data_IF_951868063008
#
_entry.id   IF_951868063008
#
_cell.length_a   1.000
_cell.length_b   1.000
_cell.length_c   1.000
_cell.angle_alpha   90.00
_cell.angle_beta   90.00
_cell.angle_gamma   90.00
#
_symmetry.space_group_name_H-M   'P 1'
#
loop_
_entity.id
_entity.type
_entity.pdbx_description
1 polymer ?
#
# COMPACT_ATOMS: atom_id res chain seq x y z
N UNK A 1 -20.86 9.19 -3.58
CA UNK A 1 -22.10 9.04 -3.56
C UNK A 1 -23.36 8.14 -3.75
N UNK A 2 -23.30 7.77 -5.11
CA UNK A 2 -24.16 6.36 -5.09
C UNK A 2 -23.82 5.27 -4.04
N UNK A 3 -22.46 4.85 -3.92
CA UNK A 3 -22.09 3.89 -3.14
C UNK A 3 -22.40 3.97 -1.88
N UNK A 4 -22.40 5.38 -1.12
CA UNK A 4 -22.41 5.35 0.27
C UNK A 4 -24.18 5.15 0.54
N UNK A 5 -24.93 5.71 -0.42
CA UNK A 5 -26.17 5.56 -0.33
C UNK A 5 -26.99 4.02 -0.43
N UNK A 6 -26.12 3.38 -0.73
CA UNK A 6 -27.05 1.87 -1.24
C UNK A 6 -25.90 0.91 -0.18
N UNK A 7 -24.58 1.44 0.14
CA UNK A 7 -24.34 0.61 1.38
C UNK A 7 -25.35 1.02 2.90
N UNK A 8 -25.76 2.23 3.28
CA UNK A 8 -26.38 2.23 4.18
C UNK A 8 -27.59 1.75 3.81
N UNK A 9 -28.57 1.48 2.78
CA UNK A 9 -29.80 1.14 2.99
C UNK A 9 -29.71 -0.36 2.62
N UNK A 10 -28.85 -1.49 2.53
CA UNK A 10 -28.51 -2.81 2.57
C UNK A 10 -28.13 -3.45 3.77
N UNK A 11 -28.15 -2.77 4.72
CA UNK A 11 -27.19 -3.41 6.32
C UNK A 11 -26.82 -4.75 6.06
N UNK A 12 -25.29 -4.64 5.07
CA UNK A 12 -24.69 -5.78 4.88
C UNK A 12 -23.62 -5.98 5.60
N UNK A 13 -23.33 -5.12 6.73
CA UNK A 13 -22.58 -5.63 8.09
C UNK A 13 -22.98 -5.65 9.07
N UNK A 14 -22.99 -7.39 9.20
CA UNK A 14 -23.32 -7.52 10.78
C UNK A 14 -21.95 -7.28 11.84
N UNK A 15 -22.06 -6.29 12.28
CA UNK A 15 -21.06 -5.58 13.22
C UNK A 15 -20.95 -6.88 14.39
N UNK A 16 -19.66 -7.78 13.94
CA UNK A 16 -19.57 -9.01 15.38
C UNK A 16 -18.96 -8.48 16.30
N UNK A 17 -19.76 -8.47 17.92
CA UNK A 17 -19.12 -7.49 18.56
C UNK A 17 -17.17 -7.70 18.84
N UNK A 18 -17.02 -8.56 18.14
CA UNK A 18 -15.32 -8.32 18.23
C UNK A 18 -14.43 -7.77 17.38
N UNK A 19 -14.11 -7.10 17.37
CA UNK A 19 -13.37 -5.69 16.05
C UNK A 19 -11.86 -6.22 15.39
N UNK A 20 -11.54 -7.73 15.76
CA UNK A 20 -10.36 -8.52 15.38
C UNK A 20 -10.89 -8.62 14.03
N UNK A 21 -12.06 -9.63 14.02
CA UNK A 21 -12.39 -10.33 12.63
C UNK A 21 -12.38 -9.59 11.22
N UNK A 22 -13.05 -8.18 11.79
CA UNK A 22 -13.29 -7.61 10.70
C UNK A 22 -12.18 -6.80 10.25
N UNK A 23 -11.15 -6.61 10.87
CA UNK A 23 -10.08 -5.72 11.16
C UNK A 23 -8.63 -6.64 10.34
N UNK A 24 -8.78 -8.13 10.66
CA UNK A 24 -7.75 -8.86 9.70
C UNK A 24 -8.19 -9.15 8.12
N UNK A 25 -9.64 -9.33 7.92
CA UNK A 25 -10.64 -9.39 6.75
C UNK A 25 -9.89 -7.97 5.63
N UNK A 26 -9.98 -6.91 6.23
CA UNK A 26 -10.03 -5.74 5.65
C UNK A 26 -8.19 -5.81 5.18
N UNK A 27 -7.89 -6.02 6.46
CA UNK A 27 -6.12 -5.87 6.44
C UNK A 27 -5.49 -6.94 5.64
N UNK A 28 -6.24 -8.31 5.27
CA UNK A 28 -5.65 -8.92 4.29
C UNK A 28 -6.28 -8.77 2.81
N UNK A 29 -7.51 -8.00 2.66
CA UNK A 29 -8.08 -7.20 1.50
C UNK A 29 -6.97 -6.39 0.76
N UNK A 30 -6.25 -5.79 1.32
CA UNK A 30 -5.63 -4.69 1.17
C UNK A 30 -3.98 -5.04 1.50
N UNK A 31 -3.54 -6.13 2.20
CA UNK A 31 -2.52 -6.50 1.92
C UNK A 31 -2.27 -7.33 -0.27
N UNK A 32 -3.48 -8.20 -0.71
CA UNK A 32 -2.45 -7.98 -1.94
C UNK A 32 -2.52 -6.86 -2.81
N UNK A 33 -2.90 -5.92 -2.80
CA UNK A 33 -2.90 -4.65 -3.56
C UNK A 33 -1.01 -4.16 -3.14
N UNK A 34 -1.12 -4.30 -1.86
CA UNK A 34 -0.02 -3.09 -1.15
C UNK A 34 1.28 -3.86 -1.71
N UNK A 35 1.13 -5.30 -1.85
CA UNK A 35 2.42 -6.45 -1.93
C UNK A 35 2.58 -6.01 -3.61
N UNK A 36 1.48 -6.69 -4.49
CA UNK A 36 1.75 -6.43 -5.71
C UNK A 36 2.63 -5.10 -6.27
N UNK A 37 1.98 -3.74 -5.55
CA UNK A 37 3.05 -2.21 -5.72
C UNK A 37 3.94 -2.65 -5.71
N UNK A 38 4.57 -2.46 -3.89
CA UNK A 38 5.65 -3.00 -3.84
C UNK A 38 6.78 -3.90 -4.78
N UNK A 39 6.02 -5.01 -5.16
CA UNK A 39 7.04 -6.37 -5.81
C UNK A 39 6.75 -5.41 -7.43
N UNK A 40 6.49 -4.68 -7.71
CA UNK A 40 6.48 -4.35 -8.88
C UNK A 40 7.56 -3.29 -9.10
N UNK A 41 7.19 -2.67 -8.27
CA UNK A 41 8.86 -1.53 -8.02
C UNK A 41 9.88 -1.81 -7.79
N UNK A 42 10.02 -2.80 -6.65
CA UNK A 42 11.24 -4.05 -6.73
C UNK A 42 11.79 -4.36 -7.80
N UNK A 43 10.90 -4.57 -8.59
CA UNK A 43 11.24 -5.35 -10.13
C UNK A 43 11.80 -4.05 -10.43
N UNK A 44 11.20 -2.84 -11.00
CA UNK A 44 11.83 -2.26 -11.90
C UNK A 44 12.76 -1.42 -11.36
N UNK A 45 12.90 -1.37 -10.42
CA UNK A 45 14.23 -0.96 -9.51
C UNK A 45 15.21 -2.47 -9.48
N UNK A 46 15.28 -3.33 -9.60
CA UNK A 46 16.28 -4.09 -9.75
C UNK A 46 16.87 -3.95 -11.05
N UNK A 47 16.13 -3.73 -11.84
CA UNK A 47 16.03 -3.39 -13.66
C UNK A 47 17.19 -1.95 -13.62
N UNK A 48 17.67 -1.33 -12.61
CA UNK A 48 18.04 -0.12 -12.92
C UNK A 48 19.14 -0.25 -12.95
N UNK A 49 20.01 0.66 -14.06
CA UNK A 49 21.81 0.27 -14.10
C UNK A 49 22.62 0.48 -12.80
N UNK A 50 21.97 1.58 -12.03
CA UNK A 50 22.96 1.60 -11.09
C UNK A 50 22.88 0.05 -10.08
N UNK A 51 21.81 -0.73 -9.71
CA UNK A 51 22.11 -2.20 -9.74
C UNK A 51 23.18 -2.65 -9.97
N UNK A 52 23.34 -2.71 -11.61
CA UNK A 52 24.36 -3.46 -12.45
C UNK A 52 25.84 -3.27 -11.97
N UNK A 53 25.82 -1.78 -11.99
CA UNK A 53 27.30 -1.29 -11.43
C UNK A 53 27.07 -1.30 -10.26
N UNK A 54 26.29 -2.00 -8.52
CA UNK A 54 26.52 -2.15 -7.32
C UNK A 54 26.58 -3.66 -7.34
N UNK A 55 26.68 -4.32 -8.39
CA UNK A 55 27.04 -5.74 -8.60
C UNK A 55 28.47 -6.06 -9.02
N UNK A 56 28.13 -5.21 -9.99
CA UNK A 56 30.22 -4.96 -10.63
C UNK A 56 31.20 -4.63 -9.64
N UNK A 57 30.61 -3.69 -8.16
CA UNK A 57 31.65 -3.73 -7.66
C UNK A 57 31.64 -4.58 -6.40
N UNK A 58 31.46 -6.19 -6.62
CA UNK A 58 30.86 -7.17 -5.72
C UNK A 58 30.40 -7.11 -4.63
N UNK A 59 29.85 -5.82 -4.35
CA UNK A 59 28.39 -6.27 -3.64
C UNK A 59 27.95 -7.41 -3.66
N UNK A 60 27.40 -7.86 -2.02
CA UNK A 60 26.75 -8.93 -1.98
C UNK A 60 25.29 -8.82 -2.17
N UNK A 61 24.84 -9.59 -2.95
CA UNK A 61 23.10 -9.57 -3.08
C UNK A 61 22.34 -9.38 -2.07
N UNK A 62 22.50 -9.48 -0.89
CA UNK A 62 21.70 -8.79 -0.04
C UNK A 62 21.92 -7.57 0.49
N UNK A 63 23.12 -7.12 0.40
CA UNK A 63 23.19 -5.68 0.64
C UNK A 63 22.84 -4.92 -0.69
N UNK A 64 23.06 -5.60 -1.59
CA UNK A 64 22.64 -4.96 -2.87
C UNK A 64 20.60 -4.38 -2.34
N UNK A 65 19.86 -5.55 -2.30
CA UNK A 65 18.47 -5.47 -2.00
C UNK A 65 18.31 -4.55 -0.77
N UNK A 66 18.69 -4.57 0.56
CA UNK A 66 18.12 -3.90 1.24
C UNK A 66 19.20 -2.40 1.34
N UNK A 67 20.06 -2.15 0.71
CA UNK A 67 20.85 -0.88 0.78
C UNK A 67 20.65 -0.08 -0.49
N UNK A 68 19.72 -0.98 -1.72
CA UNK A 68 20.01 -0.28 -2.61
C UNK A 68 18.65 0.23 -3.28
N UNK A 69 18.60 -1.64 -3.02
CA UNK A 69 17.22 -1.47 -4.35
C UNK A 69 15.87 -1.20 -3.44
N UNK A 70 15.67 -1.53 -2.11
CA UNK A 70 14.77 -1.34 -1.36
C UNK A 70 14.57 0.18 -0.70
N UNK A 71 15.38 0.49 -0.39
CA UNK A 71 15.48 2.19 -0.07
C UNK A 71 14.87 2.90 -1.33
N UNK A 72 15.41 2.29 -2.52
CA UNK A 72 14.61 3.23 -4.00
C UNK A 72 13.21 2.95 -3.82
N UNK A 73 12.99 1.71 -3.82
CA UNK A 73 11.58 0.99 -3.92
C UNK A 73 10.61 1.65 -3.06
N UNK A 74 11.00 1.95 -1.94
CA UNK A 74 9.84 3.04 -0.75
C UNK A 74 9.70 3.72 -1.40
N UNK A 75 10.57 4.36 -2.23
CA UNK A 75 10.25 5.92 -2.63
C UNK A 75 8.88 6.29 -3.15
N UNK A 76 8.21 5.42 -4.29
CA UNK A 76 6.70 5.65 -5.03
C UNK A 76 5.72 5.24 -4.06
N UNK A 77 6.36 4.34 -3.16
CA UNK A 77 5.09 3.85 -1.98
C UNK A 77 5.12 4.66 -0.96
N UNK A 78 5.97 5.69 -0.43
CA UNK A 78 5.87 6.79 0.39
C UNK A 78 4.86 7.94 0.01
N UNK A 79 4.96 8.19 -1.52
CA UNK A 79 4.12 8.53 -2.15
C UNK A 79 2.94 8.65 -2.02
N UNK A 80 2.30 7.44 -2.60
CA UNK A 80 1.16 6.61 -2.35
C UNK A 80 0.59 6.54 -1.33
N UNK A 81 1.07 6.75 0.23
CA UNK A 81 0.44 6.45 1.06
C UNK A 81 0.09 8.14 1.66
N UNK A 82 1.18 9.48 1.21
CA UNK A 82 0.84 10.72 1.03
C UNK A 82 -1.19 10.62 0.07
N UNK A 83 -0.89 10.19 -0.88
CA UNK A 83 -2.30 10.15 -1.28
C UNK A 83 -3.71 9.88 -0.68
N UNK A 84 -3.13 8.18 0.54
CA UNK A 84 -4.05 7.72 0.89
C UNK A 84 -4.37 8.80 1.94
N UNK A 85 -3.43 9.39 2.32
CA UNK A 85 -3.69 10.45 3.74
C UNK A 85 -4.88 11.33 3.13
N UNK A 86 -4.72 11.94 1.84
CA UNK A 86 -5.35 13.34 2.03
C UNK A 86 -6.72 12.31 1.26
N UNK A 87 -6.53 11.29 0.96
CA UNK A 87 -8.20 10.88 0.40
C UNK A 87 -9.06 10.64 1.86
N UNK A 88 -8.27 9.98 3.12
CA UNK A 88 -8.76 9.95 4.08
C UNK A 88 -9.07 11.12 4.64
N UNK A 89 -8.63 11.98 4.52
CA UNK A 89 -9.29 13.64 5.38
C UNK A 89 -10.10 14.08 4.36
N UNK A 90 -9.99 14.14 3.04
CA UNK A 90 -11.07 14.38 2.05
C UNK A 90 -12.42 13.95 2.25
N UNK A 91 -12.63 12.02 2.79
CA UNK A 91 -13.38 11.25 2.99
C UNK A 91 -14.20 12.08 4.04
N UNK A 92 -13.26 12.28 5.32
CA UNK A 92 -13.80 11.70 6.61
C UNK A 92 -14.32 13.74 6.66
N UNK A 93 -14.09 14.51 5.73
CA UNK A 93 -14.53 16.06 6.16
C UNK A 93 -15.88 15.77 5.52
N UNK A 94 -15.95 15.00 3.67
CA UNK A 94 -17.13 14.23 3.49
C UNK A 94 -18.11 13.77 4.01
N UNK A 95 -17.67 12.78 5.07
CA UNK A 95 -18.60 12.20 6.13
C UNK A 95 -19.12 13.26 7.18
N UNK A 96 -18.22 14.47 7.59
CA UNK A 96 -18.94 15.27 8.61
C UNK A 96 -20.02 16.21 8.14
N UNK A 97 -19.68 16.54 6.94
CA UNK A 97 -20.76 17.33 6.20
C UNK A 97 -22.01 17.23 5.88
N UNK A 98 -22.46 15.45 5.98
CA UNK A 98 -23.44 14.65 5.32
C UNK A 98 -24.30 14.48 7.04
#
# INVERSE_FOLDING_TARGET
MLQYYLAYHLKIFKISDSPTLPILTLSLAVSGSIYKITHNNMIDILKQPYILTAYSKGLSTTKVVFKHALKNALIPMLAQIGLIFIYLINGAVITEYI
#
